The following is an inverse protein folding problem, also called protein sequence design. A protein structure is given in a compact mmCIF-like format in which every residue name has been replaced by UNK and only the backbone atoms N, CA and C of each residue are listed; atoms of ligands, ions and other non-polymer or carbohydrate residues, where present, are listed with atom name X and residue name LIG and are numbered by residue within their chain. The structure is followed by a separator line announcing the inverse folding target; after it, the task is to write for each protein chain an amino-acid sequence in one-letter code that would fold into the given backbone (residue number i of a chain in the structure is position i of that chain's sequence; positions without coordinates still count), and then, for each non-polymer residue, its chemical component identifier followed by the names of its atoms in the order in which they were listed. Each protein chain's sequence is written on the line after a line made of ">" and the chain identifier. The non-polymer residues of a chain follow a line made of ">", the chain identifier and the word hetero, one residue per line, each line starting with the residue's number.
data_IF_713155969089
#
_entry.id   IF_713155969089
#
_cell.length_a   1.000
_cell.length_b   1.000
_cell.length_c   1.000
_cell.angle_alpha   90.00
_cell.angle_beta   90.00
_cell.angle_gamma   90.00
#
_symmetry.space_group_name_H-M   'P 1'
#
loop_
_entity.id
_entity.type
_entity.pdbx_description
1 polymer ?
#
# COMPACT_ATOMS: atom_id res chain seq x y z
N UNK A 1 -3.25 13.74 19.42
CA UNK A 1 -3.99 12.50 19.99
C UNK A 1 -5.31 12.53 20.85
N UNK A 2 -6.32 12.00 20.57
CA UNK A 2 -8.03 12.32 20.54
C UNK A 2 -8.05 12.52 22.27
N UNK A 3 -8.79 13.19 22.54
CA UNK A 3 -9.05 13.70 24.02
C UNK A 3 -9.39 12.62 24.61
N UNK A 4 -8.93 12.69 26.23
CA UNK A 4 -8.92 11.57 26.81
C UNK A 4 -11.03 11.43 27.39
N UNK A 5 -11.89 10.58 26.60
CA UNK A 5 -12.93 10.33 27.10
C UNK A 5 -13.75 9.24 27.22
N UNK A 6 -14.51 8.58 28.20
CA UNK A 6 -14.97 7.76 28.23
C UNK A 6 -14.61 6.15 27.50
N UNK A 7 -14.36 4.94 28.84
CA UNK A 7 -14.07 3.72 27.84
C UNK A 7 -15.52 3.46 26.85
N UNK A 8 -15.61 3.91 25.70
CA UNK A 8 -16.24 3.25 24.94
C UNK A 8 -16.89 2.15 24.31
N UNK A 9 -15.54 1.25 24.37
CA UNK A 9 -15.22 0.50 24.20
C UNK A 9 -15.56 -0.57 25.61
N UNK A 10 -15.35 -0.70 26.40
CA UNK A 10 -15.57 -1.14 27.84
C UNK A 10 -16.18 -2.43 27.76
N UNK A 11 -16.00 -3.95 27.78
CA UNK A 11 -16.85 -4.97 27.58
C UNK A 11 -17.09 -5.16 26.26
N UNK A 12 -16.77 -4.58 25.20
CA UNK A 12 -17.55 -4.68 24.10
C UNK A 12 -16.35 -6.24 23.95
N UNK A 13 -16.66 -6.61 22.40
CA UNK A 13 -16.50 -8.09 22.07
C UNK A 13 -15.98 -7.60 20.75
N UNK A 14 -14.65 -7.61 20.34
CA UNK A 14 -14.05 -6.97 19.01
C UNK A 14 -13.43 -8.81 18.32
N UNK A 15 -14.29 -9.26 17.27
CA UNK A 15 -13.56 -10.36 16.44
C UNK A 15 -12.83 -9.82 15.64
N UNK A 16 -11.44 -9.72 15.02
CA UNK A 16 -10.37 -9.52 14.71
C UNK A 16 -9.88 -10.13 13.84
N UNK A 17 -10.14 -10.35 12.32
CA UNK A 17 -8.99 -11.10 11.63
C UNK A 17 -7.46 -10.79 11.12
N UNK A 18 -6.90 -11.26 11.29
CA UNK A 18 -5.22 -11.24 11.37
C UNK A 18 -4.72 -10.27 12.44
N UNK A 19 -4.99 -10.50 13.63
CA UNK A 19 -4.91 -9.31 14.66
C UNK A 19 -3.41 -9.61 15.16
N UNK A 20 -2.77 -10.91 14.91
CA UNK A 20 -1.13 -11.57 15.45
C UNK A 20 -0.31 -10.22 15.18
N UNK A 21 -0.24 -8.96 14.24
CA UNK A 21 0.64 -8.16 13.88
C UNK A 21 -0.22 -7.21 13.09
N UNK A 22 0.88 -5.83 12.71
CA UNK A 22 -0.03 -4.76 12.37
C UNK A 22 -0.95 -3.71 12.73
N UNK A 23 -1.71 -3.81 11.44
CA UNK A 23 -2.94 -3.07 11.96
C UNK A 23 -4.19 -3.56 12.08
N UNK A 24 -4.53 -5.32 12.42
CA UNK A 24 -4.91 -5.85 13.12
C UNK A 24 -4.68 -5.70 14.83
N UNK A 25 -3.44 -5.87 15.11
CA UNK A 25 -2.71 -5.56 15.80
C UNK A 25 -2.79 -4.60 16.73
N UNK A 26 -2.81 -3.42 16.15
CA UNK A 26 -2.61 -2.02 16.53
C UNK A 26 -4.30 -1.64 16.63
N UNK A 27 -5.42 -2.46 16.21
CA UNK A 27 -6.46 -2.06 16.09
C UNK A 27 -7.34 -2.47 17.55
N UNK A 28 -6.79 -3.74 17.68
CA UNK A 28 -7.23 -4.51 19.20
C UNK A 28 -6.08 -3.70 20.28
N UNK A 29 -5.27 -3.10 20.20
CA UNK A 29 -4.97 -2.68 21.40
C UNK A 29 -5.64 -1.20 21.77
N UNK A 30 -5.58 -1.03 20.30
CA UNK A 30 -6.65 0.44 21.12
C UNK A 30 -7.93 0.49 21.22
N UNK A 31 -8.67 -0.95 21.62
CA UNK A 31 -9.97 -0.95 22.07
C UNK A 31 -9.35 -1.79 23.18
N UNK A 32 -8.57 -2.77 23.57
CA UNK A 32 -7.97 -2.89 24.72
C UNK A 32 -7.75 -2.10 25.68
N UNK A 33 -7.08 -0.83 25.29
CA UNK A 33 -6.96 0.54 26.43
C UNK A 33 -8.29 0.73 27.29
N UNK A 34 -9.17 0.28 26.79
CA UNK A 34 -10.96 0.64 26.96
C UNK A 34 -11.37 -0.65 27.98
N UNK A 35 -10.90 -1.59 28.04
CA UNK A 35 -11.67 -2.83 28.67
C UNK A 35 -12.28 -3.96 27.83
N UNK A 36 -12.00 -3.62 26.41
CA UNK A 36 -12.57 -4.40 25.64
C UNK A 36 -12.41 -6.13 25.66
N UNK A 37 -13.01 -6.82 25.53
CA UNK A 37 -12.66 -8.49 25.09
C UNK A 37 -11.93 -8.79 23.44
N UNK A 38 -11.09 -9.00 23.38
CA UNK A 38 -10.63 -9.86 21.65
C UNK A 38 -10.11 -11.03 21.17
N UNK A 39 -10.88 -10.96 20.45
CA UNK A 39 -10.69 -12.39 19.53
C UNK A 39 -9.47 -12.21 18.20
N UNK A 40 -8.75 -12.78 19.12
CA UNK A 40 -7.38 -12.74 17.87
C UNK A 40 -7.08 -13.82 16.71
N UNK A 41 -7.98 -13.79 15.87
CA UNK A 41 -8.04 -14.74 14.43
C UNK A 41 -7.27 -14.86 13.61
N UNK A 42 -6.29 -15.39 13.67
CA UNK A 42 -5.24 -15.37 13.23
C UNK A 42 -4.20 -16.86 12.85
N UNK A 43 -3.17 -17.01 11.48
CA UNK A 43 -3.13 -18.17 11.67
C UNK A 43 -1.60 -18.65 12.59
N UNK A 44 -0.67 -17.73 12.98
CA UNK A 44 0.69 -17.68 13.41
C UNK A 44 0.53 -18.04 15.12
N UNK A 45 0.51 -19.47 15.02
CA UNK A 45 0.45 -19.40 16.87
C UNK A 45 1.75 -19.91 16.76
N UNK A 46 2.70 -20.65 15.84
CA UNK A 46 4.10 -21.05 16.57
C UNK A 46 4.90 -19.54 15.50
N UNK A 47 6.21 -18.97 16.04
CA UNK A 47 7.17 -18.26 15.54
C UNK A 47 7.54 -18.22 14.13
N UNK A 48 7.25 -17.49 13.63
CA UNK A 48 7.52 -17.61 12.26
C UNK A 48 9.24 -17.25 11.63
N UNK A 49 10.31 -17.58 10.86
CA UNK A 49 11.10 -17.37 10.39
C UNK A 49 11.17 -15.92 9.95
N UNK A 50 10.37 -15.42 9.45
CA UNK A 50 10.07 -13.98 8.81
C UNK A 50 9.10 -12.86 9.03
N UNK A 51 8.35 -13.57 9.91
CA UNK A 51 7.04 -12.80 10.58
C UNK A 51 7.19 -12.47 11.92
N UNK A 52 7.43 -11.34 12.69
CA UNK A 52 7.13 -11.03 13.99
C UNK A 52 6.11 -11.51 14.57
N UNK A 53 5.75 -11.78 16.23
CA UNK A 53 4.51 -12.24 16.60
C UNK A 53 4.02 -13.10 16.29
N UNK A 54 3.42 -13.49 16.96
CA UNK A 54 1.70 -14.48 17.03
C UNK A 54 0.68 -14.33 17.74
N UNK A 55 0.01 -15.00 18.03
CA UNK A 55 -1.34 -15.28 18.49
C UNK A 55 -1.32 -14.59 19.77
N UNK A 56 -0.42 -15.63 20.63
CA UNK A 56 -0.19 -15.88 22.10
C UNK A 56 0.47 -14.18 22.63
N UNK A 57 1.57 -13.90 21.04
CA UNK A 57 2.54 -12.60 21.79
C UNK A 57 0.94 -11.17 21.78
N UNK A 58 0.52 -11.75 20.73
CA UNK A 58 -0.49 -10.06 20.83
C UNK A 58 -1.14 -9.94 21.74
N UNK A 59 -2.11 -11.58 22.57
CA UNK A 59 -2.90 -11.43 23.63
C UNK A 59 -2.38 -10.74 24.53
N UNK A 60 -0.59 -11.66 25.10
CA UNK A 60 -0.27 -10.65 25.90
C UNK A 60 -0.18 -9.40 25.94
N UNK A 61 0.70 -8.65 24.97
CA UNK A 61 0.25 -7.44 24.54
C UNK A 61 -1.24 -6.62 24.86
N UNK A 62 -2.69 -7.30 24.46
CA UNK A 62 -3.31 -6.95 24.60
C UNK A 62 -3.99 -7.25 26.26
N UNK A 63 -3.27 -7.99 26.98
CA UNK A 63 -3.95 -8.27 28.33
C UNK A 63 -3.18 -6.94 28.88
N UNK A 64 -2.03 -6.98 28.90
CA UNK A 64 -0.82 -5.85 29.44
C UNK A 64 -1.81 -4.09 29.32
N UNK A 65 -2.22 -4.10 27.88
CA UNK A 65 -3.01 -2.72 27.63
C UNK A 65 -4.21 -2.83 28.81
N UNK A 66 -4.71 -3.58 29.21
CA UNK A 66 -5.87 -3.69 30.09
C UNK A 66 -7.04 -4.17 29.33
N UNK A 67 -6.89 -5.23 28.07
CA UNK A 67 -7.99 -5.75 27.23
C UNK A 67 -8.19 -7.42 27.82
N UNK A 68 -9.31 -7.89 27.04
CA UNK A 68 -9.51 -9.75 27.33
C UNK A 68 -8.66 -10.03 26.12
N UNK A 69 -7.84 -10.87 25.97
CA UNK A 69 -7.56 -11.69 24.87
C UNK A 69 -8.21 -13.36 24.86
N UNK A 70 -8.68 -13.60 24.10
CA UNK A 70 -8.83 -14.38 23.33
C UNK A 70 -7.95 -14.91 22.05
N UNK A 71 -6.95 -15.89 21.76
CA UNK A 71 -6.00 -16.08 20.79
C UNK A 71 -6.50 -17.56 20.06
N UNK A 72 -7.17 -17.16 18.61
CA UNK A 72 -7.58 -18.05 17.72
C UNK A 72 -7.13 -18.29 16.42
N UNK A 73 -6.09 -19.99 16.59
CA UNK A 73 -5.87 -20.53 15.69
C UNK A 73 -7.06 -20.42 14.29
N UNK A 74 -6.91 -19.20 13.26
CA UNK A 74 -7.80 -19.26 12.15
C UNK A 74 -7.05 -18.84 11.04
N UNK A 75 -6.92 -19.68 9.72
CA UNK A 75 -7.27 -19.69 8.62
C UNK A 75 -8.46 -19.27 7.87
N UNK A 76 -8.65 -17.98 7.86
CA UNK A 76 -9.95 -17.45 7.15
C UNK A 76 -10.25 -18.36 5.86
N UNK A 77 -9.18 -18.76 4.89
CA UNK A 77 -10.01 -19.73 4.20
C UNK A 77 -10.43 -20.97 4.54
N UNK A 78 -10.82 -21.31 5.66
CA UNK A 78 -11.01 -22.60 6.35
C UNK A 78 -12.10 -22.34 7.06
N UNK A 79 -13.69 -22.47 6.17
CA UNK A 79 -14.90 -21.93 7.13
C UNK A 79 -15.25 -22.70 8.45
N UNK A 80 -14.72 -23.73 8.75
CA UNK A 80 -14.83 -24.76 9.98
C UNK A 80 -14.04 -24.10 10.81
N UNK A 81 -12.83 -23.01 10.81
CA UNK A 81 -12.06 -22.72 11.48
C UNK A 81 -12.75 -21.23 12.41
N UNK A 82 -13.48 -20.70 11.20
CA UNK A 82 -13.80 -19.50 11.40
C UNK A 82 -15.16 -19.79 12.53
N UNK A 83 -16.08 -20.54 12.02
CA UNK A 83 -17.24 -20.84 12.92
C UNK A 83 -16.81 -21.70 14.54
N UNK A 84 -15.61 -22.13 14.46
CA UNK A 84 -15.29 -22.60 15.41
C UNK A 84 -14.70 -21.39 16.49
N UNK A 85 -14.22 -20.75 16.18
CA UNK A 85 -13.73 -19.53 16.48
C UNK A 85 -14.90 -18.23 17.04
N UNK A 86 -15.62 -18.49 15.98
CA UNK A 86 -17.05 -17.32 16.69
C UNK A 86 -17.78 -18.49 17.80
N UNK A 87 -17.80 -19.67 17.70
CA UNK A 87 -18.74 -20.51 19.07
C UNK A 87 -17.93 -20.01 20.14
N UNK A 88 -16.59 -20.31 20.33
CA UNK A 88 -15.42 -19.99 21.25
C UNK A 88 -15.72 -18.74 21.70
N UNK A 89 -15.69 -17.26 20.92
CA UNK A 89 -15.93 -16.19 21.42
C UNK A 89 -17.07 -15.78 22.41
N UNK A 90 -18.24 -16.37 21.43
CA UNK A 90 -19.54 -16.10 22.30
C UNK A 90 -19.38 -17.71 23.15
N UNK A 91 -19.12 -18.70 23.54
CA UNK A 91 -18.94 -18.93 24.55
C UNK A 91 -18.28 -18.31 25.96
N UNK A 92 -17.15 -17.44 25.45
CA UNK A 92 -16.52 -16.91 26.66
C UNK A 92 -16.22 -15.40 27.11
N UNK A 93 -17.08 -15.11 25.87
CA UNK A 93 -17.86 -13.34 26.20
C UNK A 93 -18.76 -13.45 25.97
N UNK A 94 -20.23 -13.97 25.71
CA UNK A 94 -21.33 -13.80 25.45
C UNK A 94 -21.81 -13.20 24.58
N UNK A 95 -21.07 -12.84 23.38
CA UNK A 95 -21.37 -12.70 21.88
C UNK A 95 -20.58 -11.78 21.55
N UNK A 96 -20.30 -10.85 20.10
CA UNK A 96 -19.76 -10.44 19.01
C UNK A 96 -20.25 -9.30 19.09
N UNK A 97 -19.42 -7.81 19.35
CA UNK A 97 -20.01 -6.81 19.14
C UNK A 97 -19.94 -6.32 17.61
N UNK A 98 -18.00 -6.43 17.58
CA UNK A 98 -17.71 -5.92 16.30
C UNK A 98 -16.95 -6.87 15.63
N UNK A 99 -17.11 -6.99 14.60
CA UNK A 99 -16.23 -7.99 13.21
C UNK A 99 -14.98 -6.51 13.13
N UNK A 100 -13.70 -6.86 12.65
CA UNK A 100 -12.75 -6.10 12.02
C UNK A 100 -12.68 -7.28 10.87
N UNK A 101 -12.67 -6.98 9.75
CA UNK A 101 -12.01 -7.85 8.77
C UNK A 101 -10.59 -7.34 8.14
N UNK A 102 -9.55 -7.67 8.95
CA UNK A 102 -8.34 -7.18 8.25
C UNK A 102 -7.49 -8.03 8.16
N UNK A 103 -7.30 -9.15 7.72
CA UNK A 103 -7.02 -10.17 6.95
C UNK A 103 -7.30 -10.24 5.57
N UNK A 104 -5.76 -10.30 5.26
CA UNK A 104 -5.46 -9.77 3.43
C UNK A 104 -4.11 -10.40 3.03
N UNK A 105 -4.53 -10.85 1.79
CA UNK A 105 -2.91 -11.64 0.49
C UNK A 105 -2.64 -10.61 0.30
N UNK A 106 -1.82 -10.17 -0.51
CA UNK A 106 -1.13 -9.25 -1.57
C UNK A 106 -0.26 -9.87 -2.71
N UNK A 107 -0.19 -9.85 -4.00
CA UNK A 107 0.56 -10.49 -5.20
C UNK A 107 0.48 -8.78 -6.05
N UNK A 108 1.69 -7.85 -6.24
CA UNK A 108 1.47 -6.57 -7.00
C UNK A 108 2.40 -7.02 -8.38
N UNK A 109 0.97 -8.25 -8.90
CA UNK A 109 1.99 -8.91 -10.15
C UNK A 109 0.86 -8.63 -11.06
N UNK A 110 1.57 -8.53 -12.79
CA UNK A 110 0.30 -8.72 -13.60
C UNK A 110 -0.02 -9.80 -14.01
N UNK A 111 -1.00 -9.59 -14.89
CA UNK A 111 -2.10 -10.45 -15.44
C UNK A 111 -1.08 -12.38 -15.73
N UNK A 112 -0.25 -12.17 -16.56
CA UNK A 112 0.59 -13.23 -16.88
C UNK A 112 1.24 -13.84 -16.16
N UNK A 113 1.84 -12.99 -14.87
CA UNK A 113 2.96 -12.88 -13.99
C UNK A 113 2.67 -13.41 -12.79
N UNK A 114 0.94 -13.42 -12.48
CA UNK A 114 0.62 -13.99 -11.24
C UNK A 114 0.37 -15.06 -11.57
N UNK A 115 1.11 -16.48 -10.77
CA UNK A 115 0.40 -17.54 -10.39
C UNK A 115 -0.81 -17.62 -9.92
N UNK A 116 -1.63 -18.54 -10.34
CA UNK A 116 -2.91 -18.95 -9.98
C UNK A 116 -3.23 -19.13 -8.62
N UNK A 117 -2.23 -20.19 -8.17
CA UNK A 117 -2.43 -20.14 -6.56
C UNK A 117 -2.26 -18.56 -5.47
N UNK A 118 -1.80 -17.49 -6.06
CA UNK A 118 -1.34 -16.41 -5.86
C UNK A 118 -2.73 -15.78 -6.07
N UNK A 119 -3.54 -16.20 -7.25
CA UNK A 119 -5.37 -15.56 -7.63
C UNK A 119 -5.69 -15.98 -6.02
N UNK A 120 -5.94 -17.29 -6.20
CA UNK A 120 -6.70 -18.13 -5.44
C UNK A 120 -6.44 -17.67 -3.71
N UNK A 121 -5.39 -17.49 -3.61
CA UNK A 121 -4.84 -17.14 -2.16
C UNK A 121 -5.27 -15.88 -1.98
N UNK A 122 -5.55 -14.51 -3.42
CA UNK A 122 -5.81 -13.39 -2.60
C UNK A 122 -7.49 -13.16 -2.91
N UNK A 123 -8.07 -13.97 -3.92
CA UNK A 123 -9.25 -14.27 -3.65
C UNK A 123 -10.24 -15.16 -2.11
N UNK A 124 -9.87 -15.97 -1.81
CA UNK A 124 -10.00 -16.82 -0.61
C UNK A 124 -9.91 -15.98 0.13
N UNK A 125 -8.61 -15.25 0.87
CA UNK A 125 -8.55 -14.65 1.97
C UNK A 125 -8.83 -12.73 1.89
N UNK A 126 -9.30 -12.48 0.84
CA UNK A 126 -9.46 -11.12 1.07
C UNK A 126 -11.08 -11.22 0.76
N UNK A 127 -11.38 -11.74 -0.30
CA UNK A 127 -13.28 -11.88 -0.69
C UNK A 127 -13.50 -12.48 0.25
N UNK A 128 -13.70 -13.92 -0.34
CA UNK A 128 -14.44 -15.07 0.42
C UNK A 128 -14.10 -15.32 2.01
N UNK A 129 -12.78 -14.74 2.45
CA UNK A 129 -12.78 -14.77 3.76
C UNK A 129 -13.31 -13.70 4.84
N UNK A 130 -13.74 -12.64 4.00
CA UNK A 130 -14.63 -11.49 4.75
C UNK A 130 -15.99 -12.16 4.84
N UNK A 131 -16.63 -12.41 3.25
CA UNK A 131 -17.85 -12.53 3.17
C UNK A 131 -18.07 -13.84 3.94
N UNK A 132 -17.64 -15.07 5.14
CA UNK A 132 -17.65 -16.02 5.25
C UNK A 132 -17.66 -15.55 6.68
N UNK A 133 -16.77 -14.57 7.30
CA UNK A 133 -16.74 -14.05 8.53
C UNK A 133 -17.49 -13.14 8.99
N UNK A 134 -18.18 -12.55 8.14
CA UNK A 134 -19.38 -11.42 8.16
C UNK A 134 -20.35 -12.73 8.53
N UNK A 135 -20.78 -13.30 7.52
CA UNK A 135 -21.98 -14.53 7.42
C UNK A 135 -21.69 -15.52 9.13
N UNK A 136 -20.35 -15.79 9.92
CA UNK A 136 -20.62 -16.18 10.63
C UNK A 136 -20.76 -15.69 12.23
N UNK A 137 -20.54 -14.40 11.73
CA UNK A 137 -20.97 -13.14 12.70
C UNK A 137 -21.85 -12.39 12.69
N UNK A 138 -22.84 -12.31 12.01
CA UNK A 138 -24.06 -11.44 12.04
C UNK A 138 -24.90 -11.81 12.83
N UNK A 139 -25.14 -13.39 12.96
CA UNK A 139 -26.36 -13.54 14.20
C UNK A 139 -26.42 -12.97 15.49
N UNK A 140 -24.73 -12.62 16.31
CA UNK A 140 -24.22 -12.23 17.25
C UNK A 140 -24.45 -10.58 17.32
N UNK A 141 -23.60 -10.14 16.19
CA UNK A 141 -23.63 -8.69 16.13
C UNK A 141 -25.24 -8.22 16.02
N UNK A 142 -26.18 -8.79 15.27
CA UNK A 142 -27.20 -8.52 15.48
C UNK A 142 -28.27 -8.33 16.87
N UNK A 143 -27.66 -9.11 17.80
CA UNK A 143 -27.52 -9.07 19.12
C UNK A 143 -27.18 -8.08 19.78
N UNK A 144 -25.89 -7.19 19.47
CA UNK A 144 -25.35 -6.36 20.08
C UNK A 144 -26.14 -4.99 20.25
N UNK A 145 -26.15 -3.85 21.05
CA UNK A 145 -26.65 -2.77 21.07
C UNK A 145 -26.13 -1.73 20.09
N UNK A 146 -24.48 -2.04 19.57
CA UNK A 146 -23.91 -1.00 18.80
C UNK A 146 -23.03 -2.08 17.73
N UNK A 147 -23.78 -2.78 16.71
CA UNK A 147 -22.80 -3.58 16.01
C UNK A 147 -22.23 -2.73 15.02
N UNK A 148 -20.86 -3.41 14.81
CA UNK A 148 -20.60 -3.05 13.30
C UNK A 148 -19.23 -4.01 12.77
N UNK A 149 -19.35 -4.02 11.79
CA UNK A 149 -18.17 -4.55 10.40
C UNK A 149 -17.75 -3.91 10.07
N UNK A 150 -16.22 -3.89 10.26
CA UNK A 150 -14.98 -2.75 9.72
C UNK A 150 -14.81 -3.52 8.74
N UNK A 151 -14.20 -3.52 7.48
CA UNK A 151 -13.33 -3.93 6.60
C UNK A 151 -12.61 -3.13 6.22
N UNK A 152 -11.21 -3.31 6.32
CA UNK A 152 -9.73 -2.51 5.41
C UNK A 152 -9.45 -3.00 4.21
N UNK A 153 -10.21 -2.26 3.76
CA UNK A 153 -10.77 -2.36 2.21
C UNK A 153 -10.69 -0.12 1.49
N UNK A 154 -10.47 0.12 0.39
CA UNK A 154 -10.55 1.01 -0.39
C UNK A 154 -11.96 0.90 -0.66
N UNK A 155 -12.13 2.55 -1.09
CA UNK A 155 -13.18 2.78 -1.75
C UNK A 155 -13.11 2.83 -3.73
N UNK A 156 -14.20 2.34 -3.82
CA UNK A 156 -14.16 1.55 -5.13
C UNK A 156 -13.82 2.87 -5.93
N UNK A 157 -12.77 2.39 -6.58
CA UNK A 157 -12.53 3.77 -7.52
C UNK A 157 -12.47 2.90 -9.18
N UNK A 158 -12.89 3.24 -9.77
CA UNK A 158 -13.01 2.55 -11.28
C UNK A 158 -12.46 2.86 -12.27
N UNK A 159 -10.98 3.78 -11.84
CA UNK A 159 -10.24 4.48 -12.89
C UNK A 159 -9.52 3.18 -13.26
N UNK A 160 -9.40 2.66 -14.88
CA UNK A 160 -8.35 2.04 -15.49
C UNK A 160 -6.71 1.68 -14.97
N UNK A 161 -6.36 3.11 -13.89
CA UNK A 161 -4.79 2.95 -13.50
C UNK A 161 -4.82 1.74 -12.58
N UNK A 162 -5.85 1.76 -11.88
CA UNK A 162 -5.90 1.01 -10.43
C UNK A 162 -5.95 -0.20 -11.00
N UNK A 163 -6.27 -0.97 -11.68
CA UNK A 163 -6.39 -2.54 -12.68
C UNK A 163 -5.54 -2.81 -13.27
N UNK A 164 -4.43 -1.82 -14.24
CA UNK A 164 -3.38 -1.74 -14.96
C UNK A 164 -2.53 -2.79 -14.60
N UNK A 165 -2.08 -2.49 -13.23
CA UNK A 165 -1.00 -3.34 -13.03
C UNK A 165 -0.79 -4.79 -11.72
N UNK A 166 -1.53 -5.10 -11.31
CA UNK A 166 -2.01 -5.76 -10.46
C UNK A 166 -3.66 -6.11 -10.09
N UNK A 167 -4.14 -6.43 -11.43
CA UNK A 167 -5.52 -6.59 -11.66
C UNK A 167 -5.99 -7.72 -10.60
N UNK A 168 -5.63 -8.61 -10.26
CA UNK A 168 -5.79 -9.55 -9.82
C UNK A 168 -5.81 -9.10 -8.02
N UNK A 169 -5.14 -8.51 -8.04
CA UNK A 169 -5.19 -7.68 -6.02
C UNK A 169 -6.29 -7.15 -5.86
N UNK A 170 -6.20 -6.33 -6.79
CA UNK A 170 -7.41 -4.90 -7.36
C UNK A 170 -8.68 -5.70 -6.93
N UNK A 171 -9.03 -6.26 -7.44
CA UNK A 171 -10.36 -6.82 -7.87
C UNK A 171 -10.49 -7.61 -6.35
N UNK A 172 -9.66 -8.57 -5.55
CA UNK A 172 -9.59 -9.10 -4.80
C UNK A 172 -10.10 -8.05 -3.56
N UNK A 173 -9.46 -6.78 -3.57
CA UNK A 173 -9.73 -5.47 -1.91
C UNK A 173 -11.24 -4.83 -2.33
N UNK A 174 -11.14 -4.96 -4.00
CA UNK A 174 -12.61 -4.05 -4.57
C UNK A 174 -13.89 -5.26 -4.01
N UNK A 175 -13.91 -6.49 -4.03
CA UNK A 175 -14.81 -7.23 -3.91
C UNK A 175 -14.78 -7.25 -2.03
N UNK A 176 -13.91 -7.28 -1.26
CA UNK A 176 -14.11 -7.07 -0.02
C UNK A 176 -14.82 -5.56 0.46
N UNK A 177 -14.84 -4.07 -0.86
CA UNK A 177 -15.48 -3.03 -0.56
C UNK A 177 -17.16 -3.67 -1.11
N UNK A 178 -16.84 -4.38 -2.20
CA UNK A 178 -18.63 -4.91 -3.00
C UNK A 178 -19.21 -5.27 -1.46
N UNK A 179 -18.86 -5.83 -0.77
CA UNK A 179 -19.15 -6.80 0.67
C UNK A 179 -20.06 -5.62 1.62
N UNK A 180 -19.27 -4.39 1.78
CA UNK A 180 -19.83 -3.20 1.93
C UNK A 180 -20.93 -2.34 1.70
N UNK A 181 -20.77 -2.57 0.01
CA UNK A 181 -21.65 -2.47 -0.47
C UNK A 181 -23.26 -2.68 -0.47
N UNK A 182 -23.05 -3.97 -0.12
CA UNK A 182 -24.27 -5.37 -0.15
C UNK A 182 -24.59 -5.24 1.59
N UNK A 183 -23.58 -5.49 2.04
CA UNK A 183 -23.89 -5.99 3.56
C UNK A 183 -24.73 -4.73 4.14
N UNK A 184 -24.57 -3.38 3.95
CA UNK A 184 -24.64 -2.32 4.27
C UNK A 184 -26.68 -1.94 4.31
N UNK A 185 -26.53 -2.35 2.92
CA UNK A 185 -28.16 -2.20 3.04
C UNK A 185 -29.22 -3.57 3.24
N UNK A 186 -28.13 -4.34 2.86
CA UNK A 186 -28.70 -5.81 3.51
C UNK A 186 -29.38 -5.72 5.02
N UNK A 187 -28.23 -5.05 6.05
CA UNK A 187 -28.24 -4.93 7.43
C UNK A 187 -29.02 -3.45 8.47
N UNK A 188 -29.44 -2.83 7.19
CA UNK A 188 -29.73 -1.26 7.25
C UNK A 188 -30.05 -1.10 8.55
N UNK A 189 -29.80 -0.63 9.81
CA UNK A 189 -30.86 -0.38 10.94
C UNK A 189 -30.81 -1.30 11.77
N UNK A 190 -29.69 -2.37 11.43
CA UNK A 190 -29.51 -3.37 12.57
C UNK A 190 -28.11 -3.90 12.48
N UNK A 191 -27.23 -3.70 11.49
CA UNK A 191 -25.58 -3.56 11.90
C UNK A 191 -25.01 -2.13 10.81
N UNK A 192 -24.09 -1.75 11.61
CA UNK A 192 -22.90 -0.61 10.67
C UNK A 192 -21.91 -1.61 9.87
N UNK A 193 -21.87 -1.51 8.31
CA UNK A 193 -20.75 -1.47 7.57
C UNK A 193 -20.20 -0.82 6.44
N UNK A 194 -18.92 -0.58 7.48
CA UNK A 194 -18.18 -0.40 6.57
C UNK A 194 -17.01 0.23 6.05
N UNK A 195 -15.96 0.46 5.34
CA UNK A 195 -14.77 0.52 4.80
C UNK A 195 -13.88 1.22 6.05
N UNK A 196 -12.95 1.32 6.10
CA UNK A 196 -11.63 1.96 5.75
C UNK A 196 -10.13 1.56 5.76
N UNK A 197 -9.47 2.53 4.86
CA UNK A 197 -8.27 2.78 3.99
C UNK A 197 -7.01 3.81 4.47
N UNK A 198 -6.09 3.41 4.33
CA UNK A 198 -4.88 4.25 4.79
C UNK A 198 -4.95 4.99 3.67
N UNK A 199 -5.04 6.80 3.78
CA UNK A 199 -4.51 7.69 2.82
C UNK A 199 -2.88 7.21 2.31
N UNK A 200 -2.26 6.61 3.13
CA UNK A 200 -0.52 6.83 3.44
C UNK A 200 0.00 4.97 2.86
N UNK A 201 0.99 5.13 2.39
CA UNK A 201 1.29 3.43 3.30
C UNK A 201 1.83 3.28 4.81
N UNK A 202 1.47 2.27 5.90
CA UNK A 202 1.38 2.07 6.95
C UNK A 202 2.58 1.33 7.26
N UNK A 203 3.74 1.41 7.61
CA UNK A 203 4.97 0.71 7.96
C UNK A 203 4.37 -0.63 9.25
N UNK A 204 4.38 -1.40 8.38
CA UNK A 204 4.50 -3.08 9.06
C UNK A 204 5.41 -3.91 8.65
N UNK A 205 5.29 -5.53 8.78
CA UNK A 205 6.22 -6.02 8.34
C UNK A 205 5.81 -6.48 6.39
N UNK A 206 4.55 -6.88 6.91
CA UNK A 206 4.06 -6.68 5.11
C UNK A 206 4.80 -6.05 3.93
N UNK A 207 4.57 -4.60 4.53
CA UNK A 207 5.12 -2.71 3.66
C UNK A 207 6.90 -3.38 3.75
N UNK A 208 7.50 -3.99 4.95
CA UNK A 208 8.81 -3.77 3.99
C UNK A 208 9.52 -4.96 3.43
N UNK A 209 8.55 -6.08 3.31
CA UNK A 209 8.75 -6.94 2.27
C UNK A 209 8.13 -6.45 0.62
N UNK A 210 7.61 -5.73 0.58
CA UNK A 210 6.97 -4.70 -0.55
C UNK A 210 7.77 -3.61 -0.81
N UNK A 211 8.46 -2.92 -0.08
CA UNK A 211 8.88 -1.80 -0.56
C UNK A 211 10.69 -1.86 -0.36
N UNK A 212 11.10 -3.05 0.28
CA UNK A 212 12.54 -2.92 0.62
C UNK A 212 12.85 -2.07 1.58
N UNK A 213 14.56 -2.07 2.00
CA UNK A 213 14.69 -1.06 3.19
C UNK A 213 14.41 -0.03 2.71
N UNK A 214 14.30 0.73 3.87
CA UNK A 214 14.22 2.59 3.92
C UNK A 214 12.98 2.95 3.60
N UNK A 215 11.44 1.89 3.27
CA UNK A 215 10.39 1.73 2.99
C UNK A 215 9.98 3.03 4.44
N UNK A 216 9.90 2.07 5.40
CA UNK A 216 9.74 2.56 6.50
C UNK A 216 9.70 4.23 7.09
N UNK A 217 10.53 4.64 6.50
CA UNK A 217 10.60 6.47 6.39
C UNK A 217 9.81 6.93 5.68
N UNK A 218 9.03 6.46 4.53
CA UNK A 218 8.12 7.17 4.11
C UNK A 218 6.48 6.54 4.47
N UNK A 219 6.41 5.35 5.13
CA UNK A 219 4.97 5.21 6.05
C UNK A 219 4.47 5.86 7.29
N UNK A 220 3.15 6.09 7.45
CA UNK A 220 2.85 6.32 9.15
C UNK A 220 2.98 4.92 9.71
N UNK A 221 3.25 5.30 11.08
CA UNK A 221 2.50 4.64 12.62
C UNK A 221 1.06 3.64 11.99
N UNK A 222 1.10 2.69 12.51
CA UNK A 222 -0.10 1.87 12.53
C UNK A 222 -1.32 2.74 13.90
N UNK A 223 -1.23 3.21 14.47
CA UNK A 223 -1.47 3.74 15.16
C UNK A 223 -2.43 5.11 14.00
N UNK A 224 -2.79 5.65 12.92
CA UNK A 224 -3.55 6.27 12.46
C UNK A 224 -4.44 5.35 12.59
N UNK A 225 -4.85 4.00 11.78
CA UNK A 225 -5.60 3.71 11.53
C UNK A 225 -6.26 2.84 12.82
N UNK A 226 -5.51 2.40 13.63
CA UNK A 226 -6.15 2.15 15.13
C UNK A 226 -7.16 3.56 15.40
N UNK A 227 -6.53 4.71 15.51
CA UNK A 227 -7.33 5.53 15.74
C UNK A 227 -8.64 6.21 15.26
N UNK A 228 -8.28 5.67 13.82
CA UNK A 228 -9.31 6.17 13.01
C UNK A 228 -10.34 4.67 12.83
N UNK A 229 -9.86 3.50 13.21
CA UNK A 229 -11.05 2.58 13.67
C UNK A 229 -12.25 2.49 14.56
N UNK A 230 -11.29 3.30 15.67
CA UNK A 230 -11.82 3.56 17.02
C UNK A 230 -13.00 4.95 16.77
N UNK A 231 -12.55 5.40 16.20
CA UNK A 231 -13.75 6.88 15.91
C UNK A 231 -14.97 5.75 15.09
N UNK A 232 -14.62 5.02 13.96
CA UNK A 232 -15.58 4.83 13.50
C UNK A 232 -16.64 3.61 14.14
N UNK A 233 -15.58 2.73 15.19
CA UNK A 233 -16.42 2.18 15.83
C UNK A 233 -16.81 2.16 16.63
N UNK A 234 -17.04 3.17 17.62
CA UNK A 234 -17.20 4.17 18.64
C UNK A 234 -18.95 5.09 17.62
N UNK A 235 -18.72 4.69 16.45
CA UNK A 235 -20.10 5.65 15.90
C UNK A 235 -21.58 4.99 16.10
N UNK A 236 -22.69 5.48 15.52
CA UNK A 236 -23.71 4.98 15.79
C UNK A 236 -24.07 4.03 15.11
N UNK A 237 -24.97 3.03 15.13
CA UNK A 237 -25.13 1.99 14.01
C UNK A 237 -26.02 2.21 12.92
N UNK A 238 -26.31 3.74 12.63
CA UNK A 238 -27.02 4.65 11.22
C UNK A 238 -25.96 4.73 10.48
N UNK A 239 -24.29 4.84 11.07
CA UNK A 239 -23.45 5.08 9.89
C UNK A 239 -22.70 3.97 9.42
N UNK A 240 -23.46 3.63 8.05
CA UNK A 240 -23.04 2.55 7.73
C UNK A 240 -23.01 2.88 6.38
N UNK A 241 -22.97 1.94 5.29
CA UNK A 241 -22.48 1.95 4.05
C UNK A 241 -21.45 2.99 3.28
N UNK A 242 -20.46 3.22 4.64
CA UNK A 242 -19.16 4.25 4.67
C UNK A 242 -17.77 3.64 3.70
N UNK A 243 -16.91 4.45 2.91
CA UNK A 243 -15.35 4.41 2.92
C UNK A 243 -14.92 5.41 2.87
N UNK A 244 -14.40 4.93 4.29
CA UNK A 244 -13.59 5.79 5.10
C UNK A 244 -12.42 5.98 4.45
N UNK A 245 -11.30 7.49 4.97
CA UNK A 245 -10.29 7.53 4.72
C UNK A 245 -9.65 7.79 5.90
N UNK A 246 -8.59 7.75 6.14
CA UNK A 246 -8.31 7.50 7.71
C UNK A 246 -7.75 9.27 8.44
N UNK A 247 -6.75 9.65 7.81
CA UNK A 247 -6.52 11.37 7.67
C UNK A 247 -7.67 12.12 7.97
N UNK A 248 -8.45 12.02 6.73
CA UNK A 248 -9.46 12.17 6.51
C UNK A 248 -10.97 12.45 7.41
N UNK A 249 -10.92 11.43 7.99
CA UNK A 249 -11.76 11.30 9.35
C UNK A 249 -11.22 11.94 10.21
N UNK A 250 -10.29 11.30 10.68
CA UNK A 250 -9.52 11.93 11.95
C UNK A 250 -9.09 13.64 11.86
N UNK A 251 -9.32 14.63 10.60
CA UNK A 251 -9.68 15.66 10.33
C UNK A 251 -10.66 16.44 11.02
N UNK A 252 -11.77 15.30 10.89
CA UNK A 252 -13.00 15.62 10.68
C UNK A 252 -13.51 15.56 12.43
N UNK A 253 -12.47 14.68 13.31
CA UNK A 253 -12.57 14.56 14.26
C UNK A 253 -11.67 15.58 15.61
N UNK A 254 -11.20 16.46 14.68
CA UNK A 254 -10.41 17.46 15.30
C UNK A 254 -8.83 17.34 15.17
N UNK A 255 -8.38 16.07 14.91
CA UNK A 255 -7.03 16.09 14.59
C UNK A 255 -6.47 16.96 13.84
N UNK A 256 -5.39 17.27 14.31
CA UNK A 256 -4.48 18.82 13.07
C UNK A 256 -3.07 18.21 12.75
N UNK A 257 -2.55 17.59 13.84
CA UNK A 257 -0.96 17.43 13.89
C UNK A 257 -1.23 15.95 13.72
N UNK A 258 -0.86 15.62 11.76
CA UNK A 258 -0.24 14.20 12.12
C UNK A 258 1.25 13.68 11.80
N UNK A 259 1.99 14.33 12.19
CA UNK A 259 3.45 14.25 12.45
C UNK A 259 3.47 13.24 13.42
N UNK A 260 2.54 12.94 14.19
CA UNK A 260 2.81 11.98 15.49
C UNK A 260 2.81 10.57 14.65
N UNK A 261 2.18 10.81 13.49
CA UNK A 261 1.87 9.54 13.10
C UNK A 261 2.94 9.20 12.02
N UNK A 262 4.04 10.12 11.42
CA UNK A 262 4.61 9.50 10.74
C UNK A 262 5.93 8.57 11.56
N UNK A 263 6.57 7.94 10.55
CA UNK A 263 7.42 6.94 11.14
C UNK A 263 9.01 8.06 10.99
N UNK A 264 8.87 9.06 10.23
CA UNK A 264 10.21 9.89 10.00
C UNK A 264 9.29 11.34 9.16
N UNK A 265 9.06 12.12 10.34
CA UNK A 265 8.36 13.46 9.83
C UNK A 265 8.91 14.23 8.91
N UNK A 266 10.16 14.36 8.78
CA UNK A 266 10.67 15.08 7.29
C UNK A 266 10.66 14.83 6.04
N UNK A 267 10.48 13.89 5.98
CA UNK A 267 9.83 12.63 4.30
C UNK A 267 8.52 12.70 4.10
N UNK A 268 8.87 13.24 2.34
CA UNK A 268 7.57 12.26 1.73
C UNK A 268 6.91 11.47 2.02
N UNK A 269 5.97 11.09 2.44
CA UNK A 269 5.37 9.92 2.53
C UNK A 269 4.49 8.94 1.48
N UNK A 270 4.61 7.80 1.17
CA UNK A 270 4.10 6.89 -0.10
C UNK A 270 2.23 7.62 0.32
N UNK A 271 1.55 8.21 -0.89
CA UNK A 271 0.13 8.18 -0.77
C UNK A 271 -0.16 6.72 -1.24
N UNK A 272 -1.56 6.46 -0.69
CA UNK A 272 -1.57 5.17 -1.63
C UNK A 272 -3.16 5.71 -2.21
N UNK A 273 -2.46 5.58 -3.23
CA UNK A 273 -3.96 6.33 -4.05
C UNK A 273 -4.87 5.26 -4.16
N UNK A 274 -5.89 5.70 -3.65
CA UNK A 274 -7.58 5.43 -3.90
C UNK A 274 -8.47 6.38 -3.37
N UNK A 275 -7.72 6.98 -2.37
CA UNK A 275 -8.26 7.81 -1.35
C UNK A 275 -8.36 9.13 -1.86
N UNK A 276 -9.99 9.68 -2.27
CA UNK A 276 -10.23 11.18 -2.91
C UNK A 276 -10.56 11.07 -4.27
N UNK A 277 -11.91 10.83 -4.58
CA UNK A 277 -11.87 11.79 -5.49
C UNK A 277 -13.99 12.77 -5.15
N UNK A 278 -13.66 13.54 -4.55
CA UNK A 278 -15.09 14.00 -4.59
C UNK A 278 -15.81 14.71 -5.99
N UNK A 279 -16.36 14.04 -5.89
CA UNK A 279 -17.21 14.15 -7.31
C UNK A 279 -17.87 15.68 -7.32
N UNK A 280 -16.81 16.61 -8.29
CA UNK A 280 -17.58 18.13 -8.41
C UNK A 280 -17.42 17.69 -10.28
N UNK A 281 -18.72 17.89 -10.78
CA UNK A 281 -19.09 18.14 -12.28
C UNK A 281 -18.68 19.60 -12.83
N UNK A 282 -17.73 19.76 -13.85
CA UNK A 282 -18.16 21.03 -14.03
C UNK A 282 -17.96 20.79 -15.71
N UNK A 283 -19.06 21.92 -16.55
CA UNK A 283 -18.80 22.25 -17.61
C UNK A 283 -17.92 22.91 -18.46
N UNK A 284 -17.62 22.43 -19.66
CA UNK A 284 -16.72 23.03 -20.65
C UNK A 284 -17.17 24.81 -21.26
N UNK A 285 -16.00 25.56 -20.82
CA UNK A 285 -16.57 26.42 -22.35
C UNK A 285 -14.82 26.92 -22.40
N UNK A 286 -14.47 27.25 -23.47
CA UNK A 286 -13.46 27.52 -24.20
C UNK A 286 -13.00 29.18 -24.83
N UNK A 287 -11.73 28.96 -25.01
CA UNK A 287 -11.06 30.43 -25.30
C UNK A 287 -9.93 30.62 -25.70
N UNK A 288 -9.16 30.12 -26.98
CA UNK A 288 -7.94 30.49 -27.75
C UNK A 288 -7.31 31.87 -27.40
N UNK A 289 -5.69 31.98 -27.19
CA UNK A 289 -4.71 33.11 -28.19
C UNK A 289 -4.65 34.69 -28.19
N UNK A 290 -3.65 34.75 -28.59
CA UNK A 290 -1.54 34.49 -28.48
C UNK A 290 -1.20 36.03 -28.30
N UNK A 291 -0.11 36.57 -27.80
CA UNK A 291 1.21 36.90 -27.93
C UNK A 291 1.35 37.78 -27.46
N UNK A 292 2.37 38.50 -26.63
CA UNK A 292 3.99 38.20 -27.25
C UNK A 292 4.88 38.88 -26.32
N UNK A 293 6.50 39.15 -26.70
CA UNK A 293 7.20 38.14 -25.72
C UNK A 293 8.26 39.65 -25.48
N UNK A 294 8.69 39.14 -24.04
CA UNK A 294 9.98 39.70 -23.40
C UNK A 294 11.24 39.03 -23.08
N UNK A 295 12.77 38.60 -23.56
CA UNK A 295 13.86 38.65 -23.78
C UNK A 295 14.40 37.75 -22.30
N UNK A 296 15.36 36.84 -22.40
CA UNK A 296 15.56 36.03 -21.82
C UNK A 296 17.40 36.40 -21.48
N UNK A 297 17.83 36.84 -20.43
CA UNK A 297 19.45 37.13 -19.92
C UNK A 297 19.97 35.83 -19.46
N UNK A 298 20.82 35.56 -20.73
CA UNK A 298 21.51 34.62 -20.79
C UNK A 298 22.56 34.28 -19.27
N UNK A 299 22.23 33.11 -18.82
CA UNK A 299 23.45 31.86 -17.93
C UNK A 299 23.63 30.79 -18.61
N UNK A 300 24.67 30.60 -19.29
CA UNK A 300 24.99 29.10 -19.88
C UNK A 300 24.78 28.08 -19.21
N UNK A 301 23.95 27.54 -20.67
CA UNK A 301 22.97 26.29 -20.06
C UNK A 301 23.59 25.24 -19.95
N UNK A 302 24.12 24.62 -19.10
CA UNK A 302 24.81 23.29 -19.49
C UNK A 302 23.78 22.60 -19.60
N UNK A 303 23.69 21.99 -20.87
CA UNK A 303 23.18 20.67 -21.44
C UNK A 303 22.98 19.53 -20.25
N UNK A 304 21.79 19.54 -19.63
CA UNK A 304 22.01 17.98 -18.46
C UNK A 304 21.95 16.48 -18.48
N UNK A 305 21.32 16.27 -19.95
CA UNK A 305 21.28 15.20 -20.14
C UNK A 305 22.79 14.95 -20.75
N UNK A 306 23.26 16.09 -21.84
CA UNK A 306 24.39 15.54 -22.38
C UNK A 306 25.73 15.47 -21.70
N UNK A 307 25.72 16.35 -20.47
CA UNK A 307 26.72 16.22 -19.80
C UNK A 307 26.60 14.71 -18.69
N UNK A 308 25.25 14.43 -18.23
CA UNK A 308 24.51 13.05 -18.01
C UNK A 308 25.45 11.86 -18.43
N UNK A 309 25.82 11.79 -19.63
CA UNK A 309 26.02 10.64 -20.37
C UNK A 309 27.93 10.94 -20.96
N UNK A 310 28.37 12.32 -21.22
CA UNK A 310 29.63 12.30 -20.48
C UNK A 310 30.14 12.16 -19.07
N UNK A 311 29.42 12.04 -17.87
CA UNK A 311 29.92 11.59 -17.15
C UNK A 311 29.84 9.73 -16.97
N UNK A 312 28.52 9.42 -17.39
CA UNK A 312 28.52 8.15 -17.37
C UNK A 312 30.00 7.18 -18.46
N UNK A 313 30.25 7.87 -19.41
CA UNK A 313 31.48 7.71 -20.42
C UNK A 313 32.88 7.82 -20.17
N UNK A 314 32.99 9.01 -19.28
CA UNK A 314 34.18 8.40 -18.37
C UNK A 314 34.21 8.07 -17.04
N UNK A 315 33.37 7.57 -16.41
CA UNK A 315 33.37 6.61 -15.48
C UNK A 315 32.89 4.94 -16.15
N UNK A 316 33.12 5.05 -17.28
CA UNK A 316 33.37 3.47 -17.23
C UNK A 316 34.82 2.74 -17.39
N UNK A 317 34.02 1.27 -16.97
CA UNK A 317 35.61 0.79 -16.15
C UNK A 317 35.37 -1.00 -17.14
N UNK A 318 36.19 -1.47 -17.53
CA UNK A 318 36.64 -2.82 -17.49
C UNK A 318 35.69 -3.64 -16.66
N UNK A 319 35.58 -3.18 -15.17
CA UNK A 319 34.92 -3.89 -14.73
C UNK A 319 33.13 -3.98 -14.99
N UNK A 320 32.96 -2.64 -15.13
CA UNK A 320 31.73 -2.65 -14.97
C UNK A 320 31.14 -3.00 -16.61
N UNK A 321 31.86 -3.39 -17.65
CA UNK A 321 31.65 -4.39 -19.06
C UNK A 321 31.41 -5.16 -18.81
N UNK A 322 32.49 -5.71 -17.73
CA UNK A 322 32.16 -8.02 -17.32
C UNK A 322 31.38 -8.15 -16.63
N UNK A 323 31.00 -6.78 -15.78
CA UNK A 323 29.87 -7.67 -14.90
C UNK A 323 28.16 -7.13 -15.72
N UNK A 324 28.09 -6.02 -16.55
CA UNK A 324 27.07 -5.84 -16.89
C UNK A 324 26.50 -6.60 -18.04
N UNK A 325 27.70 -6.82 -18.84
CA UNK A 325 27.30 -7.34 -20.66
C UNK A 325 25.98 -7.13 -21.18
N UNK A 326 25.59 -5.47 -21.14
CA UNK A 326 24.45 -5.52 -22.37
C UNK A 326 24.41 -4.09 -22.87
N UNK A 327 23.90 -3.86 -23.41
CA UNK A 327 23.47 -2.32 -24.72
C UNK A 327 22.01 -2.26 -24.41
N UNK A 328 21.82 -0.93 -23.73
CA UNK A 328 20.90 -0.13 -23.50
C UNK A 328 20.82 1.04 -24.55
N UNK A 329 19.45 0.85 -25.07
CA UNK A 329 19.14 2.42 -25.78
C UNK A 329 17.79 3.37 -25.03
N UNK A 330 18.14 4.73 -25.15
CA UNK A 330 17.14 5.60 -24.27
C UNK A 330 16.59 6.16 -25.36
N UNK A 331 15.17 6.32 -25.16
CA UNK A 331 14.34 7.14 -26.18
C UNK A 331 14.09 8.50 -25.23
N UNK A 332 14.87 9.38 -24.90
CA UNK A 332 14.20 10.33 -24.20
C UNK A 332 13.27 11.83 -24.48
N UNK A 333 12.75 11.78 -24.42
CA UNK A 333 11.61 12.88 -24.80
C UNK A 333 11.55 14.21 -23.81
N UNK A 334 11.17 15.38 -24.72
CA UNK A 334 11.43 16.52 -23.77
C UNK A 334 12.22 17.15 -24.78
N UNK A 335 12.62 18.63 -23.45
CA UNK A 335 13.90 19.33 -23.91
C UNK A 335 15.03 18.33 -23.89
N UNK A 336 15.93 18.49 -24.71
CA UNK A 336 17.53 17.40 -24.82
C UNK A 336 16.56 16.05 -25.07
N UNK A 337 15.39 15.86 -25.39
CA UNK A 337 15.47 14.52 -25.85
C UNK A 337 16.13 13.91 -27.10
N UNK A 338 16.12 12.84 -27.49
CA UNK A 338 16.49 11.51 -28.34
C UNK A 338 16.94 10.01 -28.24
N UNK A 339 17.25 10.17 -29.17
CA UNK A 339 18.23 8.86 -29.51
C UNK A 339 19.62 8.20 -28.65
N UNK A 340 19.66 7.80 -27.06
CA UNK A 340 21.31 8.02 -26.72
C UNK A 340 21.60 6.56 -26.40
N UNK A 341 22.55 6.10 -25.77
CA UNK A 341 23.32 4.55 -25.68
C UNK A 341 24.05 4.35 -24.30
N UNK A 342 24.18 3.80 -24.14
CA UNK A 342 24.97 2.90 -22.83
C UNK A 342 25.10 1.37 -23.58
N UNK A 343 26.54 1.21 -24.19
CA UNK A 343 26.95 -0.15 -24.45
C UNK A 343 28.16 -0.64 -23.24
N UNK A 344 27.60 -1.60 -22.66
CA UNK A 344 28.53 -2.09 -21.65
C UNK A 344 28.79 -3.74 -22.07
N UNK A 345 29.03 -4.20 -23.33
CA UNK A 345 29.05 -5.53 -23.63
C UNK A 345 30.37 -5.41 -24.76
N UNK A 346 30.13 -4.05 -25.49
CA UNK A 346 32.10 -4.32 -26.76
C UNK A 346 32.61 -3.93 -25.45
N UNK A 347 34.06 -4.36 -26.03
CA UNK A 347 35.52 -4.08 -25.45
C UNK A 347 35.44 -2.78 -25.35
N UNK A 348 36.20 -2.15 -24.03
CA UNK A 348 35.89 -0.98 -23.84
C UNK A 348 34.65 0.13 -23.45
N UNK A 349 33.51 -0.61 -23.73
CA UNK A 349 32.37 0.34 -23.37
C UNK A 349 32.32 1.63 -23.94
N UNK A 350 31.13 1.86 -24.06
CA UNK A 350 30.58 3.75 -24.78
C UNK A 350 29.54 3.81 -24.13
N UNK A 351 29.21 5.15 -24.29
CA UNK A 351 27.99 5.93 -24.19
C UNK A 351 27.69 7.27 -24.87
N UNK A 352 27.07 7.65 -25.60
CA UNK A 352 26.40 8.66 -26.59
C UNK A 352 25.55 9.05 -27.35
N UNK A 353 25.11 10.10 -27.80
CA UNK A 353 24.19 10.50 -28.65
C UNK A 353 24.08 9.40 -30.12
N UNK A 354 22.69 9.24 -30.16
CA UNK A 354 22.65 8.37 -31.60
C UNK A 354 22.26 6.86 -31.31
N UNK A 355 22.42 6.01 -31.79
CA UNK A 355 22.04 4.75 -31.92
C UNK A 355 23.13 4.02 -31.56
N UNK A 356 22.91 2.59 -30.50
CA UNK A 356 24.05 2.11 -30.37
C UNK A 356 24.67 1.40 -31.57
N UNK A 357 26.24 0.95 -31.33
CA UNK A 357 27.25 0.54 -32.32
C UNK A 357 26.68 -0.99 -33.01
N UNK A 358 26.39 -1.80 -31.39
CA UNK A 358 25.77 -3.02 -31.74
C UNK A 358 23.95 -2.83 -31.50
N UNK A 359 23.11 -3.69 -31.70
CA UNK A 359 22.09 -4.40 -31.38
C UNK A 359 21.50 -3.87 -30.31
N UNK A 360 20.51 -3.38 -29.48
CA UNK A 360 20.26 -2.99 -28.04
C UNK A 360 19.46 -4.08 -27.24
N UNK A 361 19.93 -4.61 -26.19
CA UNK A 361 19.31 -5.42 -25.39
C UNK A 361 18.41 -4.90 -24.79
N UNK A 362 18.06 -3.93 -23.99
CA UNK A 362 17.40 -3.33 -23.56
C UNK A 362 17.25 -1.58 -24.22
N UNK A 363 15.60 -1.60 -24.68
CA UNK A 363 14.93 -0.32 -24.83
C UNK A 363 14.43 0.62 -23.83
N UNK A 364 14.78 1.59 -23.20
CA UNK A 364 14.13 2.68 -22.16
C UNK A 364 13.86 3.69 -22.61
N UNK A 365 12.41 4.37 -22.08
CA UNK A 365 11.83 5.33 -22.66
C UNK A 365 11.40 6.12 -21.82
N UNK A 366 11.81 7.67 -21.50
CA UNK A 366 11.06 8.36 -20.54
C UNK A 366 11.57 10.01 -21.04
N UNK A 367 11.20 10.76 -19.81
CA UNK A 367 11.00 11.88 -20.14
C UNK A 367 12.77 12.33 -19.85
N UNK A 368 13.73 13.76 -20.38
CA UNK A 368 15.03 13.74 -19.97
C UNK A 368 15.10 14.55 -18.76
N UNK A 369 13.70 14.99 -18.11
CA UNK A 369 13.86 15.40 -16.79
C UNK A 369 14.33 14.27 -15.52
N UNK A 370 13.10 13.17 -16.30
CA UNK A 370 12.93 12.03 -15.52
C UNK A 370 15.04 11.46 -15.04
N UNK A 371 15.02 11.11 -16.80
CA UNK A 371 16.52 10.79 -16.86
C UNK A 371 17.48 11.18 -16.35
N UNK A 372 17.65 12.54 -15.80
CA UNK A 372 18.49 13.42 -15.42
C UNK A 372 18.45 13.13 -14.01
N UNK A 373 17.09 12.92 -13.37
CA UNK A 373 16.80 12.65 -12.03
C UNK A 373 16.91 10.89 -11.64
N UNK A 374 17.03 10.33 -12.34
CA UNK A 374 17.05 8.79 -12.24
C UNK A 374 18.52 8.29 -11.88
N UNK A 375 19.59 9.28 -12.98
CA UNK A 375 21.00 9.24 -12.91
C UNK A 375 21.46 9.67 -11.38
N UNK A 376 20.68 10.98 -11.12
CA UNK A 376 21.49 11.72 -9.93
C UNK A 376 20.73 11.42 -8.74
N UNK A 377 19.83 10.15 -8.45
CA UNK A 377 19.87 9.60 -7.62
C UNK A 377 18.25 9.83 -7.01
N UNK A 378 17.79 11.06 -7.44
CA UNK A 378 16.85 11.70 -7.10
C UNK A 378 15.61 10.94 -7.51
N UNK A 379 15.22 10.04 -8.32
CA UNK A 379 14.15 9.26 -9.04
C UNK A 379 14.63 7.51 -8.74
N UNK A 380 14.77 6.55 -7.84
CA UNK A 380 14.78 4.89 -8.64
C UNK A 380 14.33 4.50 -9.68
N UNK A 381 14.85 4.29 -10.14
CA UNK A 381 14.25 3.50 -11.52
C UNK A 381 13.37 2.42 -11.51
N UNK A 382 13.02 1.33 -10.38
CA UNK A 382 11.97 0.82 -9.84
C UNK A 382 10.70 1.72 -9.82
N UNK A 383 11.06 2.69 -8.87
CA UNK A 383 9.72 3.79 -8.97
C UNK A 383 9.36 4.37 -10.09
N UNK A 384 9.79 4.88 -11.39
CA UNK A 384 10.37 5.57 -12.43
C UNK A 384 9.34 4.53 -13.15
N UNK A 385 9.64 3.07 -13.14
CA UNK A 385 8.62 2.12 -13.99
C UNK A 385 7.49 1.83 -13.60
N UNK A 386 7.65 1.47 -12.29
CA UNK A 386 6.07 1.45 -11.74
C UNK A 386 5.07 2.45 -11.36
N UNK A 387 5.50 4.05 -11.36
CA UNK A 387 4.49 5.01 -11.54
C UNK A 387 4.33 5.49 -13.67
N UNK A 388 5.21 4.46 -14.14
CA UNK A 388 4.85 4.70 -15.79
C UNK A 388 5.90 5.46 -16.46
N UNK A 389 6.84 6.24 -15.60
CA UNK A 389 7.53 6.81 -16.14
C UNK A 389 8.75 6.80 -16.92
N UNK A 390 8.84 5.59 -16.61
CA UNK A 390 10.32 4.80 -17.53
C UNK A 390 9.52 3.70 -18.12
N UNK A 391 9.67 3.28 -19.25
CA UNK A 391 9.26 2.18 -20.03
C UNK A 391 10.58 1.39 -20.54
N UNK A 392 10.18 0.27 -20.24
CA UNK A 392 11.56 -0.78 -20.63
C UNK A 392 11.27 -1.80 -21.66
N UNK A 393 11.67 -2.01 -22.38
CA UNK A 393 11.52 -3.26 -22.99
C UNK A 393 12.66 -3.93 -23.63
N UNK A 394 12.55 -5.44 -23.87
CA UNK A 394 13.97 -6.18 -24.17
C UNK A 394 14.07 -7.01 -22.55
N UNK A 395 15.49 -7.15 -22.66
CA UNK A 395 15.87 -8.22 -21.23
C UNK A 395 15.91 -7.50 -19.85
N UNK A 396 14.99 -7.76 -19.07
CA UNK A 396 14.77 -7.15 -17.97
C UNK A 396 16.09 -7.57 -16.91
N UNK A 397 16.62 -8.81 -17.37
CA UNK A 397 17.55 -8.71 -16.01
C UNK A 397 18.88 -7.88 -16.57
N UNK A 398 18.96 -7.69 -17.57
CA UNK A 398 19.98 -6.89 -18.11
C UNK A 398 19.58 -5.49 -17.00
N UNK A 399 17.97 -5.01 -17.36
CA UNK A 399 17.82 -3.59 -17.04
C UNK A 399 18.10 -3.28 -15.71
N UNK A 400 17.87 -4.54 -14.69
CA UNK A 400 18.23 -4.64 -13.21
C UNK A 400 19.70 -4.57 -12.69
N UNK A 401 20.45 -5.30 -13.74
CA UNK A 401 21.74 -4.93 -13.52
C UNK A 401 22.58 -3.32 -13.97
N UNK A 402 21.74 -2.76 -14.72
CA UNK A 402 22.08 -1.62 -15.04
C UNK A 402 22.20 -0.57 -13.54
N UNK A 403 20.40 -0.87 -13.33
CA UNK A 403 19.93 0.13 -12.29
C UNK A 403 21.49 -0.05 -11.15
N UNK A 404 21.68 -1.55 -10.86
CA UNK A 404 22.81 -1.97 -9.72
C UNK A 404 24.28 -1.12 -10.24
N UNK A 405 24.40 -0.84 -11.51
CA UNK A 405 25.11 -0.06 -11.78
C UNK A 405 25.27 1.43 -11.75
N UNK A 406 24.20 1.75 -12.04
CA UNK A 406 23.88 3.48 -11.61
C UNK A 406 24.01 3.71 -10.08
N UNK A 407 23.68 2.91 -9.61
CA UNK A 407 23.56 3.01 -7.89
C UNK A 407 25.07 3.39 -7.14
N UNK A 408 25.56 2.29 -8.17
CA UNK A 408 26.97 2.67 -7.47
C UNK A 408 28.13 3.68 -8.29
N UNK A 409 27.67 4.37 -9.24
CA UNK A 409 27.98 5.61 -9.72
C UNK A 409 27.42 6.44 -8.27
N UNK A 410 26.07 6.95 -8.61
CA UNK A 410 25.81 7.83 -7.55
C UNK A 410 26.48 7.20 -5.52
N UNK A 411 27.13 6.30 -5.26
CA UNK A 411 28.11 6.35 -4.16
C UNK A 411 29.69 7.09 -4.44
N UNK A 412 30.31 7.61 -5.71
CA UNK A 412 31.05 7.81 -5.97
C UNK A 412 31.16 9.46 -6.44
N UNK A 413 30.04 10.22 -7.02
CA UNK A 413 30.10 11.56 -6.86
C UNK A 413 28.99 12.08 -5.54
#
# INVERSE_FOLDING_TARGET
>A
PLPSTFRKLAGCTLFITGASRGIGKAIALKAAKDGANIVIAAKTAEPHRTLPGTIYTAAAEIEAAGGKALPCIVNVREEEQIINAVEKAVKTFGGIDILVNNASAISLTGTLETETKKVNLMMEVNVRGTYLTSKTCLPYLKKSRNPHILNLSPPLNLNPMWFKNHCAYTISKYGMSMCVLGMAEEFKGEVAVNALWPKTAIHTAAMDMLGGSGVEKQCRKTDILADAAYCILTKPKSFTGNFIIDEDLLREEGVKDFDVYAIAPEKNNVILVGASQTFKEEKKLSGSQPEGPKVNTESTSAKPVAETFRVIQGAMSEEYVKTTQGVFQFELSGNEGGTWYIDLKTKGGSAGFGKPPVTADVFMSMSSDDFVKMFTGKLKPTLAFMSGKLRIKGNMALALKLEKMLTRFNSKL
#
